data_IF_569310739116
#
_entry.id   IF_569310739116
#
_cell.length_a   1.000
_cell.length_b   1.000
_cell.length_c   1.000
_cell.angle_alpha   90.00
_cell.angle_beta   90.00
_cell.angle_gamma   90.00
#
_symmetry.space_group_name_H-M   'P 1'
#
loop_
_entity.id
_entity.type
_entity.pdbx_description
1 polymer ?
#
# COMPACT_ATOMS: atom_id res chain seq x y z
N UNK A 1 7.88 12.56 -17.60
CA UNK A 1 8.57 12.06 -16.97
C UNK A 1 9.27 10.79 -17.89
N UNK A 2 10.63 10.64 -17.32
CA UNK A 2 10.98 9.45 -18.45
C UNK A 2 11.62 8.28 -17.44
N UNK A 3 10.32 7.46 -16.97
CA UNK A 3 11.07 6.45 -15.93
C UNK A 3 12.27 5.84 -17.04
N UNK A 4 12.44 6.05 -17.90
CA UNK A 4 13.23 4.71 -18.41
C UNK A 4 14.73 5.03 -17.56
N UNK A 5 14.78 6.55 -17.03
CA UNK A 5 16.21 6.41 -16.03
C UNK A 5 16.43 5.92 -14.89
N UNK A 6 14.77 5.79 -14.25
CA UNK A 6 14.70 5.03 -12.68
C UNK A 6 15.06 3.61 -12.95
N UNK A 7 13.94 3.08 -13.86
CA UNK A 7 14.55 1.91 -14.20
C UNK A 7 16.00 1.40 -15.49
N UNK A 8 16.91 1.95 -15.53
CA UNK A 8 18.19 1.74 -15.94
C UNK A 8 19.28 1.84 -15.46
N UNK A 9 18.96 3.24 -13.58
CA UNK A 9 19.93 3.32 -12.71
C UNK A 9 19.62 2.92 -12.10
N UNK A 10 20.06 1.88 -10.93
CA UNK A 10 19.30 1.52 -9.33
C UNK A 10 19.64 2.86 -8.48
N UNK A 11 19.09 2.50 -7.64
CA UNK A 11 18.52 3.48 -6.78
C UNK A 11 19.37 2.78 -5.03
N UNK A 12 19.66 3.57 -3.85
CA UNK A 12 19.53 3.14 -3.51
C UNK A 12 18.19 3.80 -1.92
N UNK A 13 18.00 2.27 -1.21
CA UNK A 13 17.00 2.12 -0.86
C UNK A 13 16.95 2.73 0.86
N UNK A 14 17.40 4.03 1.44
CA UNK A 14 17.26 4.50 2.32
C UNK A 14 16.56 4.40 3.73
N UNK A 15 15.67 3.02 4.41
CA UNK A 15 15.01 2.75 5.55
C UNK A 15 14.53 4.03 6.53
N UNK A 16 15.84 4.55 7.12
CA UNK A 16 15.87 5.16 8.30
C UNK A 16 16.34 6.71 7.72
N UNK A 17 16.64 7.15 6.67
CA UNK A 17 16.59 8.66 6.02
C UNK A 17 14.74 8.74 6.01
N UNK A 18 13.75 7.27 5.43
CA UNK A 18 12.73 7.62 5.27
C UNK A 18 11.77 7.64 6.41
N UNK A 19 12.34 6.79 7.29
CA UNK A 19 11.36 7.12 8.35
C UNK A 19 12.10 8.86 9.37
N UNK A 20 13.03 9.56 9.44
CA UNK A 20 13.38 10.31 9.45
C UNK A 20 12.54 11.63 9.40
N UNK A 21 12.83 11.52 7.50
CA UNK A 21 11.79 12.68 6.66
C UNK A 21 10.84 12.57 6.92
N UNK A 22 9.73 11.84 6.95
CA UNK A 22 8.55 10.82 7.65
C UNK A 22 8.04 11.70 8.52
N UNK A 23 8.29 11.27 9.82
CA UNK A 23 8.47 12.21 10.92
C UNK A 23 8.58 13.48 10.94
N UNK A 24 9.49 14.18 10.24
CA UNK A 24 9.47 15.60 10.33
C UNK A 24 9.00 15.86 9.15
N UNK A 25 8.52 15.38 8.37
CA UNK A 25 7.03 15.81 7.53
C UNK A 25 5.70 15.89 8.41
N UNK A 26 5.72 15.13 9.06
CA UNK A 26 4.35 14.72 10.01
C UNK A 26 4.32 16.03 11.25
N UNK A 27 5.33 16.62 11.55
CA UNK A 27 5.72 17.40 12.61
C UNK A 27 5.23 18.94 11.75
N UNK A 28 5.43 18.91 10.48
CA UNK A 28 5.12 20.20 10.33
C UNK A 28 3.63 20.54 10.05
N UNK A 29 2.74 19.64 10.40
CA UNK A 29 1.56 19.83 9.93
C UNK A 29 0.53 18.73 10.56
N UNK A 30 0.60 18.64 12.08
CA UNK A 30 -0.05 17.48 12.82
C UNK A 30 -1.05 17.45 12.96
N UNK A 31 -1.86 18.49 12.85
CA UNK A 31 -3.38 18.58 13.16
C UNK A 31 -3.70 18.41 11.87
N UNK A 32 -3.46 19.01 11.14
CA UNK A 32 -3.76 18.57 9.43
C UNK A 32 -3.85 17.07 8.73
N UNK A 33 -2.73 16.85 9.71
CA UNK A 33 -2.37 15.01 8.74
C UNK A 33 -3.35 14.13 9.91
N UNK A 34 -3.95 14.87 10.93
CA UNK A 34 -4.92 14.24 11.93
C UNK A 34 -6.36 14.13 11.12
N UNK A 35 -6.95 15.43 11.02
CA UNK A 35 -8.17 15.90 10.32
C UNK A 35 -7.93 14.71 8.88
N UNK A 36 -6.90 14.68 8.01
CA UNK A 36 -6.75 14.12 6.99
C UNK A 36 -6.70 12.58 7.18
N UNK A 37 -6.33 12.11 8.31
CA UNK A 37 -6.55 10.47 8.34
C UNK A 37 -8.02 10.32 8.76
N UNK A 38 -9.08 10.76 10.23
CA UNK A 38 -10.29 11.23 10.12
C UNK A 38 -11.06 11.41 8.78
N UNK A 39 -10.65 12.14 7.73
CA UNK A 39 -11.32 11.98 6.33
C UNK A 39 -11.16 11.65 5.73
N UNK A 40 -10.10 10.62 5.57
CA UNK A 40 -9.74 9.21 4.83
C UNK A 40 -10.81 7.93 5.46
N UNK A 41 -10.99 7.73 7.09
CA UNK A 41 -11.96 7.11 7.36
C UNK A 41 -13.40 7.31 6.80
N UNK A 42 -13.64 8.71 6.80
CA UNK A 42 -15.04 8.81 6.46
C UNK A 42 -15.02 8.44 4.67
N UNK A 43 -14.29 8.67 4.41
CA UNK A 43 -14.18 8.72 2.75
C UNK A 43 -14.23 6.62 2.48
N UNK A 44 -13.63 6.20 3.44
CA UNK A 44 -13.58 5.21 3.63
C UNK A 44 -15.12 4.07 3.65
N UNK A 45 -16.09 5.03 4.24
CA UNK A 45 -17.33 4.30 4.42
C UNK A 45 -17.93 4.55 2.91
N UNK A 46 -18.07 5.53 1.86
CA UNK A 46 -17.88 5.58 1.12
C UNK A 46 -17.52 4.47 -0.15
N UNK A 47 -18.46 3.90 -0.75
CA UNK A 47 -17.60 2.50 -1.34
C UNK A 47 -17.04 3.09 -2.89
N UNK A 48 -15.97 2.55 -2.93
CA UNK A 48 -14.72 2.92 -3.59
C UNK A 48 -14.08 3.96 -3.39
N UNK A 49 -14.06 4.85 -2.65
CA UNK A 49 -13.90 6.03 -2.32
C UNK A 49 -12.30 6.14 -0.97
N UNK A 50 -12.01 4.52 -0.48
CA UNK A 50 -11.03 4.65 0.42
C UNK A 50 -9.71 4.61 -0.29
N UNK A 51 -9.50 4.02 -1.61
CA UNK A 51 -7.97 3.98 -2.29
C UNK A 51 -7.92 5.52 -2.87
N UNK A 52 -8.85 6.11 -3.17
CA UNK A 52 -8.92 7.52 -3.74
C UNK A 52 -8.08 8.50 -2.45
N UNK A 53 -9.16 8.44 -1.75
CA UNK A 53 -8.91 9.08 -0.18
C UNK A 53 -7.22 9.36 0.04
N UNK A 54 -6.99 7.82 0.14
CA UNK A 54 -5.18 7.22 0.29
C UNK A 54 -4.61 7.99 -0.81
N UNK A 55 -4.82 8.43 -1.72
CA UNK A 55 -3.72 9.03 -2.97
C UNK A 55 -4.29 10.32 -2.62
N UNK A 56 -5.43 11.00 -2.67
CA UNK A 56 -5.23 12.45 -2.05
C UNK A 56 -4.71 12.69 -0.98
N UNK A 57 -4.46 11.79 0.19
CA UNK A 57 -3.75 12.12 1.64
C UNK A 57 -2.22 12.28 0.80
N UNK A 58 -1.46 11.35 0.04
CA UNK A 58 -0.62 11.68 -0.77
C UNK A 58 -0.28 13.12 -1.14
N UNK A 59 -1.54 13.64 -2.52
CA UNK A 59 -1.40 15.21 -2.66
C UNK A 59 -0.95 15.95 -1.16
N UNK A 60 -1.60 16.24 -0.27
CA UNK A 60 -1.25 16.52 1.19
C UNK A 60 -0.57 16.54 1.37
N UNK A 61 0.19 15.17 1.59
CA UNK A 61 1.70 15.44 2.19
C UNK A 61 2.72 16.08 1.39
N UNK A 62 2.35 16.05 -0.25
CA UNK A 62 3.44 16.77 -1.09
C UNK A 62 3.03 18.38 -1.06
N UNK A 63 1.75 18.87 -0.64
CA UNK A 63 1.68 20.50 -0.34
C UNK A 63 2.24 20.72 0.96
N UNK A 64 1.86 20.13 1.91
CA UNK A 64 2.57 20.14 3.27
C UNK A 64 4.28 20.34 3.04
N UNK A 65 5.12 19.21 2.19
CA UNK A 65 6.31 19.26 2.28
C UNK A 65 6.68 20.46 1.43
N UNK A 66 5.98 21.12 0.68
CA UNK A 66 6.31 22.19 -0.08
C UNK A 66 6.07 23.62 0.33
N UNK A 67 5.28 23.48 1.55
CA UNK A 67 5.10 24.60 2.92
C UNK A 67 3.62 25.20 2.04
N UNK A 68 2.52 24.21 1.08
CA UNK A 68 1.63 25.11 0.64
C UNK A 68 0.28 24.81 2.24
N UNK A 69 -0.48 25.65 2.40
CA UNK A 69 -1.53 25.77 3.07
C UNK A 69 -2.33 24.23 2.40
N UNK A 70 -3.05 23.23 3.65
CA UNK A 70 -3.87 22.10 3.36
C UNK A 70 -5.33 22.88 3.76
N UNK A 71 -6.42 22.07 2.76
CA UNK A 71 -7.17 22.75 3.13
C UNK A 71 -8.53 21.08 3.45
N UNK A 72 -9.43 20.93 4.36
CA UNK A 72 -9.91 20.01 4.56
C UNK A 72 -10.83 19.72 3.55
N UNK A 73 -11.08 20.47 2.25
CA UNK A 73 -11.46 19.89 0.94
C UNK A 73 -10.58 18.77 0.25
N UNK A 74 -9.39 19.17 0.29
CA UNK A 74 -8.04 18.12 -0.39
C UNK A 74 -8.01 16.50 -0.86
N UNK A 75 -8.87 15.83 1.04
CA UNK A 75 -9.31 15.07 0.74
C UNK A 75 -10.41 14.35 -0.56
N UNK A 76 -11.13 15.41 -0.51
CA UNK A 76 -12.25 15.69 -1.31
C UNK A 76 -12.07 15.18 -2.80
N UNK A 77 -10.77 15.13 -3.23
CA UNK A 77 -10.70 15.66 -4.60
C UNK A 77 -11.11 14.19 -5.67
N UNK A 78 -11.86 14.46 -6.16
CA UNK A 78 -12.77 13.35 -7.06
C UNK A 78 -12.01 13.19 -8.02
N UNK A 79 -11.04 14.35 -8.36
CA UNK A 79 -10.34 14.08 -10.16
C UNK A 79 -9.97 12.43 -10.88
N UNK A 80 -9.14 11.94 -10.04
CA UNK A 80 -7.98 10.72 -9.55
C UNK A 80 -9.93 9.34 -9.59
N UNK A 81 -10.63 9.70 -9.36
CA UNK A 81 -11.91 8.33 -9.29
C UNK A 81 -11.87 7.64 -10.46
N UNK A 82 -12.11 8.08 -11.72
CA UNK A 82 -11.96 6.86 -12.56
C UNK A 82 -10.92 5.31 -12.53
N UNK A 83 -9.63 6.25 -11.93
CA UNK A 83 -8.48 5.18 -12.21
C UNK A 83 -8.47 4.96 -11.28
N UNK A 84 -9.07 5.39 -9.92
CA UNK A 84 -8.91 4.14 -8.50
C UNK A 84 -10.11 3.78 -8.69
N UNK A 85 -11.35 3.87 -9.19
CA UNK A 85 -12.29 2.81 -9.67
C UNK A 85 -11.63 1.70 -10.21
N UNK A 86 -11.23 1.97 -11.56
CA UNK A 86 -10.34 0.94 -12.05
C UNK A 86 -9.47 -0.12 -11.68
N UNK A 87 -8.71 0.71 -10.45
CA UNK A 87 -8.17 0.49 -10.21
C UNK A 87 -8.25 -0.96 -9.02
N UNK A 88 -9.50 -0.31 -8.32
CA UNK A 88 -10.18 -1.33 -7.75
C UNK A 88 -10.30 -2.85 -7.99
N UNK A 89 -11.16 -2.28 -9.33
CA UNK A 89 -12.15 -3.38 -9.65
C UNK A 89 -10.88 -4.74 -10.14
N UNK A 90 -9.56 -4.18 -10.24
CA UNK A 90 -8.60 -4.90 -10.58
C UNK A 90 -8.26 -5.55 -9.58
N UNK A 91 -7.47 -5.04 -8.24
CA UNK A 91 -7.38 -5.85 -7.10
C UNK A 91 -8.63 -6.77 -6.59
N UNK A 92 -9.55 -5.93 -6.42
CA UNK A 92 -11.09 -7.24 -6.12
C UNK A 92 -10.63 -8.15 -7.00
N UNK A 93 -10.94 -8.39 -8.26
CA UNK A 93 -10.52 -9.61 -9.08
C UNK A 93 -9.27 -10.51 -8.85
N UNK A 94 -8.39 -9.87 -8.95
CA UNK A 94 -7.11 -10.42 -8.13
C UNK A 94 -7.10 -11.13 -7.47
N UNK A 95 -7.95 -10.91 -6.43
CA UNK A 95 -7.80 -11.41 -4.67
C UNK A 95 -8.97 -12.44 -5.09
N UNK A 96 -9.87 -12.34 -5.47
CA UNK A 96 -10.80 -13.72 -6.22
C UNK A 96 -9.95 -14.21 -6.28
N UNK A 97 -9.65 -14.22 -7.33
CA UNK A 97 -8.58 -15.01 -8.08
C UNK A 97 -7.57 -16.13 -6.91
N UNK A 98 -6.63 -15.12 -6.78
CA UNK A 98 -5.68 -15.28 -5.47
C UNK A 98 -6.38 -16.33 -3.99
N UNK A 99 -7.82 -16.17 -4.00
CA UNK A 99 -8.24 -16.79 -3.08
C UNK A 99 -9.13 -18.42 -3.42
N UNK A 100 -9.09 -18.19 -4.79
CA UNK A 100 -9.52 -19.88 -5.15
C UNK A 100 -8.86 -20.92 -4.44
N UNK A 101 -7.66 -20.98 -4.51
CA UNK A 101 -6.89 -22.30 -4.23
C UNK A 101 -6.81 -22.26 -2.61
N UNK A 102 -7.28 -20.95 -2.00
CA UNK A 102 -7.56 -21.15 -0.36
C UNK A 102 -9.01 -21.89 -0.17
N UNK A 103 -9.91 -21.70 -1.24
CA UNK A 103 -11.38 -22.33 -1.25
C UNK A 103 -11.32 -23.85 -1.02
N UNK A 104 -10.84 -23.85 -2.33
CA UNK A 104 -10.37 -25.40 -2.56
C UNK A 104 -9.57 -26.33 -1.47
N UNK A 105 -8.45 -25.73 -0.93
CA UNK A 105 -7.53 -26.39 0.62
C UNK A 105 -9.10 -26.37 1.58
N UNK A 106 -9.91 -25.52 1.59
CA UNK A 106 -10.83 -26.14 2.31
C UNK A 106 -11.47 -27.09 2.33
N UNK A 107 -11.74 -27.60 1.09
CA UNK A 107 -13.11 -28.66 0.71
C UNK A 107 -13.13 -29.95 1.70
N UNK A 108 -11.59 -30.98 1.53
CA UNK A 108 -11.19 -31.84 2.09
C UNK A 108 -11.55 -31.74 3.85
N UNK A 109 -11.01 -30.45 4.36
CA UNK A 109 -11.71 -30.25 5.68
C UNK A 109 -12.72 -30.20 5.93
N UNK A 110 -13.96 -29.74 4.87
CA UNK A 110 -15.16 -29.64 5.19
C UNK A 110 -15.77 -30.49 5.33
N UNK A 111 -14.96 -31.29 4.29
CA UNK A 111 -15.91 -32.91 4.22
C UNK A 111 -15.54 -34.03 5.35
N UNK A 112 -14.50 -33.80 5.62
CA UNK A 112 -14.17 -35.08 6.43
C UNK A 112 -14.79 -34.21 7.89
N UNK A 113 -15.27 -32.91 8.68
CA UNK A 113 -15.94 -32.58 9.42
C UNK A 113 -17.22 -32.30 9.05
N UNK A 114 -17.83 -32.71 8.17
CA UNK A 114 -19.39 -32.95 7.58
C UNK A 114 -19.33 -34.62 7.90
N UNK A 115 -18.59 -35.84 6.93
CA UNK A 115 -18.71 -37.11 6.67
C UNK A 115 -17.57 -37.91 7.47
N UNK A 116 -17.06 -37.17 7.96
CA UNK A 116 -15.51 -38.12 8.15
C UNK A 116 -15.72 -38.55 9.80
N UNK A 117 -14.63 -39.18 10.10
CA UNK A 117 -14.33 -39.77 12.00
C UNK A 117 -13.75 -38.80 12.13
N UNK A 118 -13.76 -38.47 13.59
CA UNK A 118 -12.84 -37.93 14.04
C UNK A 118 -10.99 -37.74 13.94
N UNK A 119 -10.74 -39.05 13.31
CA UNK A 119 -9.67 -38.87 13.08
C UNK A 119 -9.32 -39.03 11.27
N UNK A 120 -9.91 -38.27 10.41
CA UNK A 120 -10.06 -37.65 8.98
C UNK A 120 -9.63 -36.72 9.41
N UNK A 121 -9.36 -35.55 10.29
CA UNK A 121 -9.48 -34.38 10.30
C UNK A 121 -7.92 -34.36 9.56
N UNK A 122 -6.78 -34.89 10.53
CA UNK A 122 -5.88 -34.83 9.85
C UNK A 122 -5.01 -35.14 8.67
N UNK A 123 -6.01 -36.23 7.99
CA UNK A 123 -5.44 -36.50 6.35
C UNK A 123 -6.12 -35.57 5.54
N UNK A 124 -7.24 -35.01 6.09
CA UNK A 124 -8.07 -33.93 5.72
C UNK A 124 -7.05 -32.15 5.04
N UNK A 125 -5.79 -32.07 5.88
CA UNK A 125 -5.65 -30.83 6.22
C UNK A 125 -4.16 -31.53 5.72
N UNK A 126 -3.54 -32.39 5.62
CA UNK A 126 -3.05 -32.57 4.49
C UNK A 126 -3.18 -32.85 2.65
N UNK A 127 -3.84 -33.57 2.82
CA UNK A 127 -4.94 -33.79 1.27
C UNK A 127 -5.05 -32.11 1.15
N UNK A 128 -5.64 -30.94 1.86
CA UNK A 128 -6.13 -30.05 1.80
C UNK A 128 -4.93 -28.99 1.18
N UNK A 129 -3.18 -29.40 1.81
CA UNK A 129 -2.05 -29.13 1.04
C UNK A 129 -1.81 -27.76 2.06
N UNK A 130 -2.61 -27.81 2.96
CA UNK A 130 -2.81 -26.38 4.21
C UNK A 130 -1.26 -25.61 4.31
N UNK A 131 -0.19 -26.59 4.48
CA UNK A 131 1.40 -26.38 5.10
C UNK A 131 1.93 -25.53 4.15
N UNK A 132 2.39 -26.42 2.64
CA UNK A 132 3.03 -25.66 1.38
C UNK A 132 2.10 -24.53 1.02
N UNK A 133 0.72 -24.85 0.60
CA UNK A 133 0.27 -24.09 -0.04
C UNK A 133 0.25 -22.48 0.60
N UNK A 134 0.00 -22.49 1.80
CA UNK A 134 -0.37 -21.32 2.39
C UNK A 134 0.64 -21.27 2.40
N UNK A 135 1.63 -21.41 2.54
CA UNK A 135 3.46 -20.42 2.21
C UNK A 135 3.19 -20.27 1.39
N UNK A 136 3.51 -20.88 0.02
CA UNK A 136 3.62 -19.99 -1.38
C UNK A 136 2.39 -18.89 -1.13
N UNK A 137 1.38 -18.93 -1.03
CA UNK A 137 0.10 -17.85 -1.06
C UNK A 137 0.66 -16.70 -0.17
N UNK A 138 1.08 -17.09 1.05
CA UNK A 138 1.56 -15.48 1.86
C UNK A 138 2.73 -15.11 0.88
N UNK A 139 3.60 -15.65 0.53
CA UNK A 139 4.78 -15.26 -0.01
C UNK A 139 4.29 -14.29 -1.30
N UNK A 140 3.64 -14.72 -2.07
CA UNK A 140 2.19 -14.74 -3.62
C UNK A 140 2.05 -13.29 -3.25
N UNK A 141 1.39 -13.24 -1.98
CA UNK A 141 0.20 -12.29 -1.46
C UNK A 141 1.32 -10.85 -1.48
N UNK A 142 2.68 -10.97 -0.58
CA UNK A 142 3.71 -10.14 -0.21
C UNK A 142 4.94 -9.62 -1.66
N UNK A 143 4.65 -10.93 -2.45
CA UNK A 143 5.12 -10.39 -3.64
C UNK A 143 4.87 -9.45 -4.77
N UNK A 144 3.16 -9.51 -4.57
CA UNK A 144 1.89 -8.85 -5.36
C UNK A 144 2.11 -7.63 -4.29
N UNK A 145 1.80 -7.35 -3.00
CA UNK A 145 2.06 -6.38 -2.39
C UNK A 145 3.02 -5.09 -2.87
N UNK A 146 3.98 -5.73 -3.13
CA UNK A 146 5.50 -5.25 -3.50
C UNK A 146 5.24 -4.77 -5.04
N UNK A 147 4.82 -5.29 -5.67
CA UNK A 147 4.62 -4.90 -6.96
C UNK A 147 3.43 -3.66 -7.11
N UNK A 148 2.55 -3.83 -6.47
CA UNK A 148 2.05 -2.23 -6.16
C UNK A 148 1.82 -1.14 -5.57
N UNK A 149 3.21 -1.11 -4.94
CA UNK A 149 4.24 -0.66 -3.86
C UNK A 149 3.74 1.03 -4.22
N UNK A 150 4.33 1.23 -5.55
CA UNK A 150 4.42 2.85 -5.98
C UNK A 150 3.22 2.74 -7.06
N UNK A 151 1.94 2.19 -7.16
CA UNK A 151 0.70 2.27 -7.91
C UNK A 151 0.08 3.75 -7.72
N UNK A 152 -0.24 3.64 -6.29
CA UNK A 152 -1.07 4.59 -4.88
C UNK A 152 -0.64 6.20 -5.45
N UNK A 153 0.98 6.41 -5.62
CA UNK A 153 1.92 7.82 -5.45
C UNK A 153 1.98 8.19 -7.10
N UNK A 154 1.83 7.13 -7.81
CA UNK A 154 2.17 7.32 -9.49
C UNK A 154 0.99 7.85 -9.94
N UNK A 155 -0.51 7.19 -9.67
CA UNK A 155 -1.58 7.77 -9.83
C UNK A 155 -2.17 9.06 -9.27
N UNK A 156 -1.40 9.64 -8.28
CA UNK A 156 -2.24 10.81 -7.37
C UNK A 156 -1.17 11.95 -8.10
N UNK A 157 0.15 11.48 -7.71
CA UNK A 157 1.27 12.86 -7.50
C UNK A 157 1.07 13.22 -8.99
N UNK A 158 1.64 11.88 -9.82
CA UNK A 158 1.93 12.19 -11.46
C UNK A 158 1.20 12.03 -12.51
N UNK A 159 -0.63 11.67 -11.92
CA UNK A 159 -1.73 11.54 -12.82
C UNK A 159 -1.58 10.93 -13.79
N UNK A 160 -0.91 9.46 -13.40
CA UNK A 160 -1.22 8.26 -14.84
C UNK A 160 -2.38 7.96 -14.73
N UNK A 161 -3.26 8.02 -15.82
CA UNK A 161 -4.78 7.78 -15.73
C UNK A 161 -4.99 6.37 -16.43
N UNK A 162 -4.24 5.47 -16.57
CA UNK A 162 -3.92 4.48 -17.08
C UNK A 162 -3.14 3.17 -15.89
N UNK A 163 -4.02 2.32 -14.91
CA UNK A 163 -3.92 1.41 -14.31
C UNK A 163 -3.04 0.33 -14.40
N UNK A 164 -2.52 -0.06 -16.28
CA UNK A 164 -2.09 -0.92 -16.45
C UNK A 164 -0.52 -0.11 -16.35
N UNK A 165 -0.13 0.74 -16.78
CA UNK A 165 0.93 2.37 -17.09
C UNK A 165 1.29 2.00 -15.50
N UNK A 166 0.74 2.18 -14.78
CA UNK A 166 1.19 2.64 -13.33
C UNK A 166 1.51 1.49 -12.89
N UNK A 167 0.82 0.36 -12.76
CA UNK A 167 1.61 -1.29 -12.06
C UNK A 167 2.61 -1.55 -12.94
N UNK A 168 2.75 -1.48 -14.51
CA UNK A 168 3.86 -1.58 -15.20
C UNK A 168 5.33 -0.60 -14.76
N UNK A 169 4.96 0.64 -14.26
CA UNK A 169 5.83 1.33 -13.94
C UNK A 169 6.79 0.97 -12.31
N UNK A 170 5.48 0.66 -11.76
CA UNK A 170 5.45 0.30 -9.79
C UNK A 170 6.32 -1.21 -10.33
N UNK A 171 6.29 -1.58 -10.85
CA UNK A 171 6.78 -3.41 -10.50
C UNK A 171 8.41 -3.01 -10.82
N UNK A 172 8.71 -2.25 -12.48
CA UNK A 172 9.56 -2.02 -12.93
C UNK A 172 10.46 -0.83 -11.65
N UNK A 173 10.02 -0.23 -10.56
CA UNK A 173 11.12 0.44 -10.03
C UNK A 173 10.79 -0.64 -8.75
N UNK A 174 10.20 -1.27 -8.39
CA UNK A 174 9.97 -2.09 -7.29
C UNK A 174 11.24 -3.24 -7.04
N UNK A 175 11.03 -4.03 -8.22
CA UNK A 175 11.77 -4.69 -8.52
C UNK A 175 13.75 -5.03 -8.30
N UNK A 176 13.82 -3.59 -8.67
CA UNK A 176 15.16 -2.87 -8.39
C UNK A 176 15.52 -2.89 -6.86
N UNK A 177 14.69 -2.75 -5.89
CA UNK A 177 14.71 -2.66 -4.24
C UNK A 177 13.79 -3.58 -3.99
N UNK A 178 13.36 -4.58 -4.39
CA UNK A 178 12.06 -5.71 -3.79
C UNK A 178 12.72 -6.22 -2.71
N UNK A 179 13.72 -6.44 -1.65
CA UNK A 179 13.48 -7.03 -0.47
C UNK A 179 13.74 -5.64 0.77
N UNK A 180 14.47 -4.53 0.19
CA UNK A 180 14.43 -3.18 1.02
C UNK A 180 12.97 -2.77 1.09
N UNK A 181 12.19 -2.95 -0.21
CA UNK A 181 11.02 -2.28 -0.05
C UNK A 181 9.86 -3.11 1.01
N UNK A 182 10.14 -4.51 0.80
CA UNK A 182 9.45 -5.90 1.95
C UNK A 182 9.78 -5.32 3.32
N UNK A 183 11.22 -5.28 3.80
CA UNK A 183 11.25 -4.90 4.87
C UNK A 183 10.67 -3.78 5.29
N UNK A 184 10.90 -2.56 4.43
CA UNK A 184 10.57 -1.41 4.60
C UNK A 184 9.24 -1.24 4.71
N UNK A 185 8.51 -1.79 4.07
CA UNK A 185 6.77 -2.29 4.25
C UNK A 185 6.73 -2.76 5.53
N UNK A 186 7.05 -4.07 6.25
CA UNK A 186 7.05 -3.98 7.48
C UNK A 186 7.18 -3.61 8.26
N UNK A 187 8.21 -2.63 8.62
CA UNK A 187 8.47 -1.65 9.34
C UNK A 187 7.67 -0.75 9.56
N UNK A 188 7.27 0.08 8.50
CA UNK A 188 6.47 1.15 8.40
C UNK A 188 4.84 0.33 9.10
N UNK A 189 4.37 -0.79 8.32
CA UNK A 189 2.95 -1.02 8.77
C UNK A 189 2.82 -1.57 10.03
N UNK A 190 4.15 -2.24 10.80
CA UNK A 190 4.32 -2.16 12.54
C UNK A 190 4.06 -0.73 13.34
N UNK A 191 4.77 0.23 12.42
CA UNK A 191 4.74 1.52 13.25
C UNK A 191 3.46 2.50 12.76
N UNK A 192 2.78 1.67 11.45
CA UNK A 192 1.47 2.30 11.33
C UNK A 192 0.41 2.07 12.35
N UNK A 193 0.31 0.42 12.69
CA UNK A 193 -0.38 -0.40 13.42
C UNK A 193 -0.17 -0.22 15.00
N UNK A 194 0.66 0.21 15.72
CA UNK A 194 0.95 0.78 17.06
C UNK A 194 0.19 1.09 17.88
N UNK A 195 -0.62 2.37 17.11
CA UNK A 195 -1.39 3.08 17.94
C UNK A 195 -2.68 2.34 18.06
N UNK A 196 -2.96 1.14 17.42
CA UNK A 196 -4.24 -0.03 17.67
C UNK A 196 -4.02 -0.49 19.59
N UNK A 197 -2.75 -0.61 19.93
CA UNK A 197 -2.56 -0.92 21.34
C UNK A 197 -2.97 0.31 22.50
N UNK A 198 -2.77 1.31 22.03
CA UNK A 198 -3.46 2.51 22.63
C UNK A 198 -5.11 2.51 22.69
N UNK A 199 -5.76 1.10 22.93
CA UNK A 199 -7.28 1.20 23.04
C UNK A 199 -8.15 2.25 21.09
N UNK A 200 -7.16 1.76 20.24
CA UNK A 200 -7.41 2.35 18.46
C UNK A 200 -7.30 3.91 18.75
N UNK A 201 -7.32 5.03 19.69
CA UNK A 201 -6.94 6.10 19.74
C UNK A 201 -5.74 6.51 19.29
N UNK A 202 -4.48 5.58 19.10
CA UNK A 202 -3.03 5.71 18.82
C UNK A 202 -3.27 5.99 17.16
N UNK A 203 -4.16 5.27 16.52
CA UNK A 203 -3.90 5.30 14.95
C UNK A 203 -4.25 6.33 14.41
N UNK A 204 -5.09 7.69 15.12
CA UNK A 204 -5.38 8.55 14.47
C UNK A 204 -3.55 9.01 14.85
N UNK A 205 -2.66 8.89 14.96
CA UNK A 205 -1.37 9.78 15.04
C UNK A 205 -0.24 8.45 14.16
N UNK A 206 -0.46 6.95 14.37
CA UNK A 206 0.00 6.65 13.87
C UNK A 206 0.27 6.40 12.68
N UNK A 207 -1.32 6.37 11.94
CA UNK A 207 -1.11 6.00 10.92
C UNK A 207 -0.93 7.32 9.41
N UNK A 208 -1.05 8.54 10.31
CA UNK A 208 -0.95 9.74 9.35
C UNK A 208 1.04 9.33 9.24
N UNK A 209 1.74 9.28 10.33
CA UNK A 209 3.12 8.73 10.35
C UNK A 209 3.29 8.08 9.09
N UNK A 210 2.61 6.82 9.54
CA UNK A 210 3.00 5.49 8.30
C UNK A 210 2.87 6.14 6.65
N UNK A 211 2.10 7.04 6.49
CA UNK A 211 1.55 7.46 5.79
C UNK A 211 2.69 8.23 4.79
N UNK A 212 3.17 9.37 5.55
CA UNK A 212 4.23 10.43 5.56
C UNK A 212 5.59 9.69 5.44
N UNK A 213 6.24 8.48 5.76
CA UNK A 213 6.98 7.86 5.93
C UNK A 213 7.02 6.98 4.42
N UNK A 214 5.83 6.87 4.09
CA UNK A 214 5.81 6.06 2.89
C UNK A 214 6.02 6.89 1.46
N UNK A 215 5.73 8.15 1.97
CA UNK A 215 5.64 9.54 1.29
C UNK A 215 6.89 9.99 0.89
N UNK A 216 8.26 9.98 2.06
CA UNK A 216 9.54 10.17 2.23
C UNK A 216 10.44 9.23 0.95
N UNK A 217 9.95 8.00 1.10
CA UNK A 217 10.56 7.00 0.16
C UNK A 217 9.61 7.14 -1.82
N UNK A 218 9.18 7.64 -1.43
CA UNK A 218 8.24 8.15 -2.74
C UNK A 218 8.88 9.31 -3.24
N UNK A 219 9.10 10.39 -2.36
CA UNK A 219 10.19 11.45 -3.07
C UNK A 219 10.93 11.25 -3.18
N UNK A 220 11.90 10.48 -2.33
CA UNK A 220 13.28 10.42 -2.95
C UNK A 220 13.46 9.37 -3.90
N UNK A 221 12.96 8.07 -4.06
CA UNK A 221 12.92 7.02 -5.20
C UNK A 221 11.98 8.02 -6.73
N UNK A 222 11.02 8.77 -6.61
CA UNK A 222 10.63 9.55 -7.93
C UNK A 222 10.89 10.60 -7.86
N UNK A 223 10.62 11.54 -7.32
CA UNK A 223 10.88 12.95 -7.39
C UNK A 223 12.72 13.30 -7.00
N UNK A 224 13.45 12.98 -6.56
CA UNK A 224 14.58 13.55 -6.32
C UNK A 224 15.56 12.68 -7.64
N UNK A 225 15.57 11.59 -8.46
CA UNK A 225 15.59 11.10 -9.74
C UNK A 225 15.54 11.96 -10.64
N UNK A 226 13.93 12.79 -10.74
CA UNK A 226 13.96 14.08 -11.63
C UNK A 226 14.58 15.32 -11.31
N UNK A 227 15.41 15.27 -10.14
CA UNK A 227 16.02 16.70 -9.87
C UNK A 227 17.22 16.91 -10.53
N UNK A 228 17.98 15.30 -10.60
CA UNK A 228 19.21 15.14 -11.21
C UNK A 228 19.45 15.44 -12.64
N UNK A 229 18.27 16.03 -13.42
CA UNK A 229 17.84 16.36 -14.57
C UNK A 229 17.99 17.31 -15.00
N UNK A 230 18.22 18.62 -13.88
CA UNK A 230 18.47 20.26 -14.34
C UNK A 230 19.72 20.74 -13.77
N UNK A 231 20.90 19.52 -13.84
CA UNK A 231 22.15 20.14 -13.60
C UNK A 231 22.94 19.51 -14.58
#
# INVERSE_FOLDING_TARGET
MNFDLITNKGYDFNIGKYISDGFELFKKDIGGFIVATILVVIMSIIPFCGLLALGNFYKICRKVDQGQKVEAGDIFDFTDFWVYFKFMVLICIAMIVLMIPIQMSLVPIFMAARYGDAGDLGPALFAGGMGIWMILFILLVFAFAISFYFVQPIISLYRVQSVRQAYSLSWKIAKKNFWMILIFSLVVGVISEVGIIACGIGILFTAPIGICIKYASFKDVLETQNQKQGL
#
